data_IF_791626074980
#
_entry.id   IF_791626074980
#
_cell.length_a   1.000
_cell.length_b   1.000
_cell.length_c   1.000
_cell.angle_alpha   90.00
_cell.angle_beta   90.00
_cell.angle_gamma   90.00
#
_symmetry.space_group_name_H-M   'P 1'
#
loop_
_entity.id
_entity.type
_entity.pdbx_description
1 polymer ?
#
# COMPACT_ATOMS: atom_id res chain seq x y z
N UNK A 1 -8.27 59.52 32.45
CA UNK A 1 -8.66 59.86 31.41
C UNK A 1 -7.96 59.20 30.11
N UNK A 2 -7.83 57.98 30.03
CA UNK A 2 -7.42 57.31 28.69
C UNK A 2 -7.80 57.48 27.41
N UNK A 3 -7.08 58.08 26.34
CA UNK A 3 -7.42 58.37 24.81
C UNK A 3 -7.40 56.98 24.43
N UNK A 4 -8.37 56.49 23.65
CA UNK A 4 -8.63 55.62 22.88
C UNK A 4 -7.81 55.28 21.45
N UNK A 5 -6.67 55.05 21.17
CA UNK A 5 -6.81 54.73 20.10
C UNK A 5 -7.38 53.47 19.66
N UNK A 6 -7.85 53.90 18.04
CA UNK A 6 -8.22 52.74 17.12
C UNK A 6 -7.76 51.97 16.35
N UNK A 7 -8.05 50.63 16.64
CA UNK A 7 -7.63 49.20 16.09
C UNK A 7 -6.98 49.45 14.89
N UNK A 8 -5.09 48.55 14.27
CA UNK A 8 -5.49 48.33 12.45
C UNK A 8 -6.61 47.50 12.10
N UNK A 9 -7.20 47.88 11.60
CA UNK A 9 -7.94 47.00 10.15
C UNK A 9 -7.18 45.82 10.06
N UNK A 10 -6.52 45.23 10.12
CA UNK A 10 -5.55 43.67 9.39
C UNK A 10 -6.44 43.33 7.88
N UNK A 11 -5.45 44.00 7.29
CA UNK A 11 -6.22 43.44 5.37
C UNK A 11 -6.60 41.87 5.35
N UNK A 12 -7.38 41.58 4.63
CA UNK A 12 -7.82 40.39 3.73
C UNK A 12 -7.11 39.82 2.89
N UNK A 13 -6.28 39.05 2.85
CA UNK A 13 -5.51 38.31 1.62
C UNK A 13 -5.45 36.45 2.11
N UNK A 14 -6.57 35.96 2.09
CA UNK A 14 -6.75 34.61 2.20
C UNK A 14 -6.75 34.79 0.31
N UNK A 15 -5.11 34.09 0.09
CA UNK A 15 -4.54 33.65 -1.17
C UNK A 15 -5.63 31.83 -1.35
N UNK A 16 -6.69 32.07 -1.45
CA UNK A 16 -7.31 30.75 -1.65
C UNK A 16 -6.69 30.16 -3.45
N UNK A 17 -5.55 30.03 -3.82
CA UNK A 17 -5.77 29.36 -4.97
C UNK A 17 -6.38 28.36 -5.22
N UNK A 18 -7.07 27.98 -5.54
CA UNK A 18 -7.99 27.03 -6.09
C UNK A 18 -7.26 26.46 -7.19
N UNK A 19 -6.65 25.03 -6.44
CA UNK A 19 -5.67 24.24 -7.00
C UNK A 19 -6.08 23.85 -8.43
N UNK A 20 -5.66 24.19 -9.47
CA UNK A 20 -6.08 23.17 -10.36
C UNK A 20 -6.45 22.22 -10.57
N UNK A 21 -7.27 21.26 -11.20
CA UNK A 21 -7.41 19.74 -11.65
C UNK A 21 -5.57 19.41 -11.87
N UNK A 22 -5.57 20.23 -13.01
CA UNK A 22 -3.97 19.82 -13.19
C UNK A 22 -2.76 19.65 -11.82
N UNK A 23 -2.86 21.05 -11.42
CA UNK A 23 -1.84 21.18 -10.08
C UNK A 23 -2.20 20.15 -9.26
N UNK A 24 -3.56 19.49 -8.89
CA UNK A 24 -3.63 18.42 -8.06
C UNK A 24 -3.01 17.13 -8.59
N UNK A 25 -3.22 16.65 -9.91
CA UNK A 25 -2.75 15.53 -10.73
C UNK A 25 -0.95 15.66 -10.63
N UNK A 26 -0.20 16.80 -10.99
CA UNK A 26 0.75 16.96 -10.75
C UNK A 26 1.45 16.58 -9.92
N UNK A 27 0.92 17.50 -8.42
CA UNK A 27 1.20 17.40 -7.02
C UNK A 27 1.58 15.76 -6.82
N UNK A 28 -0.04 15.04 -6.54
CA UNK A 28 0.02 13.65 -6.62
C UNK A 28 0.94 13.09 -6.88
N UNK A 29 1.68 13.10 -8.54
CA UNK A 29 2.07 12.33 -8.74
C UNK A 29 4.17 11.98 -8.44
N UNK A 30 3.97 13.69 -7.93
CA UNK A 30 5.24 13.84 -7.34
C UNK A 30 5.62 13.22 -6.02
N UNK A 31 4.35 13.67 -5.00
CA UNK A 31 4.46 13.35 -3.50
C UNK A 31 4.18 12.00 -3.11
N UNK A 32 2.91 11.26 -4.20
CA UNK A 32 2.21 10.30 -3.65
C UNK A 32 2.78 9.28 -4.64
N UNK A 33 2.89 9.63 -6.30
CA UNK A 33 2.95 8.56 -6.96
C UNK A 33 1.69 8.15 -7.43
N UNK A 34 0.78 9.12 -7.14
CA UNK A 34 -0.90 8.56 -7.43
C UNK A 34 -1.32 10.03 -8.47
N UNK A 35 -2.33 9.39 -9.15
CA UNK A 35 -2.84 10.26 -10.42
C UNK A 35 -4.55 10.07 -10.37
N UNK A 36 -5.59 11.03 -10.64
CA UNK A 36 -6.80 10.84 -11.10
C UNK A 36 -6.88 10.83 -12.63
N UNK A 37 -7.82 9.66 -12.92
CA UNK A 37 -8.03 9.78 -14.55
C UNK A 37 -9.44 9.42 -14.49
N UNK A 38 -9.99 9.63 -16.02
CA UNK A 38 -11.28 9.82 -16.09
C UNK A 38 -11.79 10.68 -16.05
N UNK A 39 -12.98 11.69 -17.32
CA UNK A 39 -13.54 12.58 -17.68
C UNK A 39 -14.29 12.71 -16.83
N UNK A 40 -15.42 11.92 -16.36
CA UNK A 40 -16.90 11.59 -16.02
C UNK A 40 -17.23 10.51 -14.93
N UNK A 41 -16.04 9.35 -14.88
CA UNK A 41 -16.00 8.95 -13.91
C UNK A 41 -13.99 8.64 -13.33
N UNK A 42 -14.12 9.34 -12.15
CA UNK A 42 -12.87 9.53 -12.21
C UNK A 42 -12.38 7.97 -11.40
N UNK A 43 -11.22 7.48 -11.76
CA UNK A 43 -10.29 6.14 -10.75
C UNK A 43 -9.52 6.24 -10.88
N UNK A 44 -9.09 6.52 -8.81
CA UNK A 44 -7.94 7.18 -8.42
C UNK A 44 -7.11 5.78 -8.72
N UNK A 45 -5.14 6.36 -9.30
CA UNK A 45 -3.95 5.11 -9.86
C UNK A 45 -3.36 5.07 -8.20
N UNK A 46 -3.05 4.20 -7.64
CA UNK A 46 -2.21 4.39 -6.27
C UNK A 46 -0.97 3.29 -7.20
N UNK A 47 -0.02 3.99 -6.86
CA UNK A 47 1.51 3.02 -7.06
C UNK A 47 2.15 2.58 -5.71
N UNK A 48 2.35 1.24 -5.49
CA UNK A 48 3.00 1.23 -4.34
C UNK A 48 4.46 0.14 -5.38
N UNK A 49 5.25 0.56 -5.33
CA UNK A 49 6.49 0.53 -6.02
C UNK A 49 7.38 1.05 -4.76
N UNK A 50 8.82 -0.21 -4.53
CA UNK A 50 9.85 -0.26 -4.15
C UNK A 50 9.80 -0.58 -2.75
N UNK A 51 10.40 -0.24 -1.56
CA UNK A 51 10.24 -0.72 -0.43
C UNK A 51 8.64 -0.29 0.55
N UNK A 52 8.09 -0.92 0.79
CA UNK A 52 7.05 -0.32 1.76
C UNK A 52 8.13 0.29 3.15
N UNK A 53 7.88 1.33 3.58
CA UNK A 53 7.83 1.89 4.43
C UNK A 53 6.76 1.39 6.19
N UNK A 54 7.79 1.32 7.17
CA UNK A 54 6.48 1.18 8.13
C UNK A 54 6.81 2.31 9.38
N UNK A 55 7.09 1.63 10.32
CA UNK A 55 7.09 2.99 11.64
C UNK A 55 8.67 3.42 11.61
N UNK A 56 9.61 3.20 10.29
CA UNK A 56 10.81 3.38 10.59
C UNK A 56 10.87 4.20 8.84
N UNK A 57 11.64 5.54 8.93
CA UNK A 57 11.84 6.51 7.97
C UNK A 57 13.24 5.21 6.97
N UNK A 58 13.13 4.67 6.06
CA UNK A 58 14.28 4.44 4.89
C UNK A 58 14.81 5.67 4.88
N UNK A 59 16.68 5.00 4.37
CA UNK A 59 17.25 6.11 3.87
C UNK A 59 16.89 6.59 2.30
N UNK A 60 17.24 7.94 2.16
CA UNK A 60 16.62 8.67 1.47
C UNK A 60 17.45 8.18 -0.12
N UNK A 61 18.22 6.94 -0.45
CA UNK A 61 18.40 6.36 -1.41
C UNK A 61 17.67 5.15 -1.64
N UNK A 62 16.54 4.54 -0.99
CA UNK A 62 16.04 3.75 -1.44
C UNK A 62 14.28 4.17 -1.89
N UNK A 63 14.26 3.78 -2.97
CA UNK A 63 12.26 3.63 -3.51
C UNK A 63 11.65 3.88 -2.69
N UNK A 64 11.17 4.17 -2.28
CA UNK A 64 9.68 3.58 -1.21
C UNK A 64 8.06 4.03 -1.40
N UNK A 65 7.21 3.00 -0.40
CA UNK A 65 6.11 3.89 -0.77
C UNK A 65 5.93 3.95 1.10
N UNK A 66 5.49 4.93 1.20
CA UNK A 66 5.14 5.98 2.44
C UNK A 66 3.67 5.45 2.95
N UNK A 67 3.72 4.28 3.98
CA UNK A 67 2.12 4.08 4.31
C UNK A 67 1.38 5.38 5.21
N UNK A 68 1.96 5.78 5.84
CA UNK A 68 1.80 7.11 6.36
C UNK A 68 0.62 7.76 5.33
N UNK A 69 1.78 7.83 4.25
CA UNK A 69 0.60 9.01 3.17
C UNK A 69 0.01 8.05 2.47
N UNK A 70 0.14 6.68 1.87
CA UNK A 70 -1.10 5.44 1.65
C UNK A 70 -2.24 5.53 2.65
N UNK A 71 -2.11 5.28 3.82
CA UNK A 71 -3.59 5.26 4.33
C UNK A 71 -4.33 6.38 4.16
N UNK A 72 -3.92 7.29 4.36
CA UNK A 72 -5.24 8.59 4.67
C UNK A 72 -5.88 9.16 3.07
N UNK A 73 -4.99 8.53 1.99
CA UNK A 73 -5.35 8.80 0.44
C UNK A 73 -6.51 7.15 0.41
N UNK A 74 -6.32 6.16 0.92
CA UNK A 74 -7.21 5.02 0.56
C UNK A 74 -8.42 6.10 1.61
N UNK A 75 -8.59 5.86 2.69
CA UNK A 75 -9.55 6.60 3.39
C UNK A 75 -10.32 7.77 2.41
N UNK A 76 -9.52 9.37 2.21
CA UNK A 76 -9.86 9.90 0.98
C UNK A 76 -10.72 9.21 -0.44
N UNK A 77 -10.37 8.39 -0.60
CA UNK A 77 -10.58 7.74 -1.40
C UNK A 77 -11.80 6.67 -1.40
N UNK A 78 -11.76 5.87 -0.31
CA UNK A 78 -13.39 5.09 0.25
C UNK A 78 -14.11 6.25 0.02
N UNK A 79 -14.19 7.47 0.93
CA UNK A 79 -15.46 8.69 1.25
C UNK A 79 -15.99 9.43 0.16
N UNK A 80 -14.66 9.66 -1.05
CA UNK A 80 -15.15 10.68 -2.19
C UNK A 80 -16.03 10.36 -3.00
N UNK A 81 -17.30 11.42 -3.23
CA UNK A 81 -18.35 10.44 -3.87
C UNK A 81 -18.13 10.91 -5.79
N UNK A 82 -16.73 11.10 -6.20
CA UNK A 82 -16.52 11.96 -7.05
C UNK A 82 -15.29 10.46 -7.49
N UNK A 83 -14.79 9.72 -6.93
CA UNK A 83 -13.55 8.63 -7.05
C UNK A 83 -14.39 7.18 -7.28
N UNK A 84 -14.70 6.86 -8.12
CA UNK A 84 -15.99 5.78 -8.58
C UNK A 84 -14.82 4.14 -8.19
N UNK A 85 -13.41 4.46 -8.04
CA UNK A 85 -12.82 2.85 -7.92
C UNK A 85 -11.43 3.41 -7.57
N UNK A 86 -10.96 2.31 -7.46
CA UNK A 86 -9.06 2.69 -7.23
C UNK A 86 -8.27 1.28 -8.22
N UNK A 87 -7.56 1.76 -8.55
CA UNK A 87 -6.52 0.90 -9.70
C UNK A 87 -5.07 1.01 -8.65
N UNK A 88 -4.52 -0.53 -8.22
CA UNK A 88 -3.14 -0.25 -7.53
C UNK A 88 -2.34 -1.38 -8.72
N UNK A 89 -1.28 -0.03 -8.95
CA UNK A 89 -0.12 -0.69 -9.54
C UNK A 89 1.16 -1.30 -8.49
N UNK A 90 1.45 -2.07 -8.89
CA UNK A 90 2.49 -3.04 -7.81
C UNK A 90 3.93 -3.60 -8.46
N UNK A 91 4.68 -2.78 -7.55
CA UNK A 91 5.88 -3.37 -7.98
C UNK A 91 6.78 -3.05 -7.14
N UNK A 92 7.21 -3.83 -6.29
CA UNK A 92 7.89 -3.75 -5.09
C UNK A 92 8.04 -5.14 -4.59
N UNK A 93 9.49 -4.84 -3.73
CA UNK A 93 10.32 -5.57 -3.02
C UNK A 93 9.82 -5.98 -1.70
N UNK A 94 8.40 -6.04 -1.07
CA UNK A 94 8.27 -5.95 -0.05
C UNK A 94 8.23 -5.14 0.69
N UNK A 95 8.21 -5.19 2.29
CA UNK A 95 9.10 -4.34 3.66
C UNK A 95 8.44 -4.40 4.88
N UNK A 96 8.29 -3.54 5.13
CA UNK A 96 7.33 -3.57 7.02
C UNK A 96 6.13 -4.46 6.93
N UNK A 97 6.15 -5.25 7.53
CA UNK A 97 4.72 -6.48 7.15
C UNK A 97 3.63 -5.94 7.94
N UNK A 98 3.79 -5.13 8.90
CA UNK A 98 2.31 -4.66 9.58
C UNK A 98 2.14 -3.15 8.78
N UNK A 99 2.38 -2.53 8.47
CA UNK A 99 2.49 -1.58 7.30
C UNK A 99 1.58 -2.22 6.01
N UNK A 100 2.46 -2.96 5.24
CA UNK A 100 1.84 -3.51 4.16
C UNK A 100 0.59 -3.94 4.09
N UNK A 101 -0.18 -5.06 5.41
CA UNK A 101 -0.66 -5.68 5.75
C UNK A 101 -2.02 -4.42 6.12
N UNK A 102 -1.51 -3.51 6.51
CA UNK A 102 -2.98 -2.41 6.80
C UNK A 102 -3.35 -1.84 5.89
N UNK A 103 -2.37 -1.68 5.02
CA UNK A 103 -2.67 -0.89 3.18
C UNK A 103 -3.79 -2.23 2.45
N UNK A 104 -3.06 -3.34 2.87
CA UNK A 104 -3.94 -4.95 2.07
C UNK A 104 -5.05 -4.68 2.95
N UNK A 105 -5.21 -4.54 3.83
CA UNK A 105 -6.54 -4.75 4.92
C UNK A 105 -7.58 -3.67 4.51
N UNK A 106 -7.19 -2.09 4.32
CA UNK A 106 -8.01 -0.99 3.86
C UNK A 106 -8.68 -1.34 2.88
N UNK A 107 -7.89 -2.28 1.72
CA UNK A 107 -8.18 -2.43 0.48
C UNK A 107 -8.76 -3.20 0.21
N UNK A 108 -9.15 -3.90 0.60
CA UNK A 108 -9.78 -5.23 1.05
C UNK A 108 -10.88 -4.76 1.69
N UNK A 109 -11.44 -3.86 2.61
CA UNK A 109 -12.59 -3.45 3.58
C UNK A 109 -13.53 -2.75 2.45
N UNK A 110 -12.53 -2.04 1.19
CA UNK A 110 -13.48 -0.92 0.38
C UNK A 110 -14.25 -1.32 -0.41
N UNK A 111 -16.01 -0.47 -0.10
CA UNK A 111 -16.66 -0.61 -1.11
C UNK A 111 -16.59 -0.23 -2.32
N UNK A 112 -15.88 0.24 -2.66
CA UNK A 112 -15.77 0.68 -4.21
C UNK A 112 -15.05 -0.12 -4.92
N UNK A 113 -15.28 -0.09 -6.22
CA UNK A 113 -14.40 -1.31 -7.23
C UNK A 113 -12.94 -1.45 -6.82
N UNK A 114 -12.19 -2.47 -6.84
CA UNK A 114 -10.46 -1.99 -6.58
C UNK A 114 -10.25 -3.01 -7.62
N UNK A 115 -8.98 -2.95 -8.26
CA UNK A 115 -8.24 -3.60 -9.09
C UNK A 115 -7.28 -3.42 -8.85
N UNK A 116 -6.39 -4.89 -8.63
CA UNK A 116 -4.92 -4.75 -8.51
C UNK A 116 -3.61 -5.26 -9.79
N UNK A 117 -2.85 -4.75 -10.25
CA UNK A 117 -1.85 -4.96 -11.34
C UNK A 117 -0.67 -5.29 -10.83
N UNK A 118 0.31 -6.32 -10.68
CA UNK A 118 1.55 -6.67 -10.42
C UNK A 118 2.27 -6.40 -12.12
N UNK A 119 3.26 -5.59 -11.99
CA UNK A 119 3.69 -5.04 -13.09
C UNK A 119 5.04 -5.65 -13.64
N UNK A 120 5.86 -6.00 -12.29
CA UNK A 120 7.28 -6.14 -11.83
C UNK A 120 7.38 -7.33 -11.29
N UNK A 121 7.78 -7.27 -9.89
CA UNK A 121 8.22 -7.89 -8.69
C UNK A 121 6.92 -7.75 -7.71
N UNK A 122 6.63 -8.83 -7.11
CA UNK A 122 5.88 -8.84 -5.65
C UNK A 122 6.57 -9.31 -4.82
N UNK A 123 7.11 -8.95 -3.60
CA UNK A 123 8.11 -9.38 -2.68
C UNK A 123 7.34 -9.80 -1.49
N UNK A 124 6.97 -10.94 -1.01
CA UNK A 124 6.89 -11.36 0.46
C UNK A 124 5.47 -10.22 0.45
N UNK A 125 4.84 -8.94 1.67
CA UNK A 125 3.82 -8.33 1.47
C UNK A 125 3.56 -8.02 0.37
N UNK A 126 3.97 -8.07 -0.54
CA UNK A 126 3.67 -7.48 -2.06
C UNK A 126 2.69 -8.38 -2.53
N UNK A 127 2.48 -10.33 -1.51
CA UNK A 127 1.36 -11.26 -2.71
C UNK A 127 0.49 -10.67 -1.80
N UNK A 128 0.05 -10.41 -0.31
CA UNK A 128 -1.01 -9.69 0.28
C UNK A 128 -1.97 -8.58 -0.37
N UNK A 129 -0.99 -7.52 -0.81
CA UNK A 129 -1.04 -6.02 -1.52
C UNK A 129 -1.58 -6.84 -3.04
N UNK A 130 -1.29 -7.76 -3.66
CA UNK A 130 -1.63 -7.73 -4.74
C UNK A 130 -3.22 -8.81 -5.13
N UNK A 131 -3.46 -9.96 -3.71
CA UNK A 131 -4.63 -9.92 -3.25
C UNK A 131 -5.71 -9.30 -2.99
N UNK A 132 -5.35 -8.22 -2.31
CA UNK A 132 -6.32 -7.25 -1.77
C UNK A 132 -7.40 -6.99 -2.35
N UNK A 133 -7.11 -6.66 -3.97
CA UNK A 133 -8.12 -5.75 -5.10
C UNK A 133 -9.42 -6.79 -5.27
N UNK A 134 -10.63 -6.48 -5.09
CA UNK A 134 -11.57 -7.21 -5.89
C UNK A 134 -11.14 -7.90 -7.27
N UNK A 135 -10.15 -7.62 -8.05
CA UNK A 135 -9.89 -8.23 -9.16
C UNK A 135 -8.21 -7.93 -9.13
N UNK A 136 -8.14 -8.98 -9.57
CA UNK A 136 -6.30 -8.62 -9.54
C UNK A 136 -5.43 -9.46 -10.51
N UNK A 137 -4.66 -8.87 -11.23
CA UNK A 137 -4.25 -9.29 -12.58
C UNK A 137 -2.13 -9.16 -12.22
N UNK A 138 -1.90 -10.25 -13.09
CA UNK A 138 -0.18 -10.20 -12.98
C UNK A 138 0.31 -10.31 -14.71
N UNK A 139 0.78 -9.49 -14.94
CA UNK A 139 1.22 -9.09 -16.47
C UNK A 139 2.83 -10.44 -16.48
N UNK A 140 2.02 -10.97 -17.73
CA UNK A 140 3.33 -11.92 -18.35
C UNK A 140 4.43 -12.31 -17.92
N UNK A 141 5.30 -11.13 -17.79
CA UNK A 141 6.69 -11.35 -17.32
C UNK A 141 6.97 -10.87 -15.56
N UNK A 142 6.08 -10.61 -15.14
CA UNK A 142 5.90 -10.16 -13.65
C UNK A 142 6.31 -11.62 -12.86
N UNK A 143 6.90 -11.50 -11.65
CA UNK A 143 6.89 -12.49 -10.58
C UNK A 143 6.38 -12.25 -9.29
N UNK A 144 5.93 -12.87 -8.76
CA UNK A 144 5.78 -13.03 -7.41
C UNK A 144 6.71 -14.37 -6.09
N UNK A 145 7.27 -13.53 -5.25
CA UNK A 145 7.74 -14.64 -4.28
C UNK A 145 7.53 -15.08 -3.00
N UNK A 146 7.10 -15.66 -2.57
CA UNK A 146 6.37 -16.08 -1.76
C UNK A 146 8.12 -16.57 -0.56
N UNK A 147 8.11 -16.11 0.75
CA UNK A 147 9.14 -16.98 2.05
C UNK A 147 8.13 -16.67 2.98
N UNK A 148 8.57 -17.47 3.73
CA UNK A 148 8.65 -17.41 5.83
C UNK A 148 8.64 -15.83 5.85
N UNK A 149 7.77 -15.02 6.96
CA UNK A 149 8.35 -14.09 7.87
C UNK A 149 9.62 -14.46 8.65
N UNK A 150 11.19 -13.68 7.84
CA UNK A 150 12.18 -14.08 8.35
C UNK A 150 12.80 -12.80 9.59
N UNK A 151 13.55 -13.33 10.81
CA UNK A 151 14.16 -12.39 11.53
C UNK A 151 15.41 -12.20 11.34
N UNK A 152 15.62 -10.45 11.16
CA UNK A 152 16.93 -9.79 11.24
C UNK A 152 17.03 -9.36 12.27
N UNK A 153 18.53 -9.83 12.64
CA UNK A 153 19.46 -9.92 13.85
C UNK A 153 19.54 -11.09 14.97
N UNK A 154 19.74 -10.62 16.12
CA UNK A 154 20.06 -11.38 17.50
C UNK A 154 18.30 -11.67 17.69
N UNK A 155 17.85 -12.73 17.72
CA UNK A 155 16.89 -13.79 18.29
C UNK A 155 17.43 -13.98 19.85
N UNK A 156 16.61 -13.41 20.62
CA UNK A 156 17.10 -14.07 21.73
C UNK A 156 15.89 -14.86 21.53
N UNK A 157 16.28 -16.33 21.49
CA UNK A 157 15.55 -17.75 21.57
C UNK A 157 14.59 -17.48 22.57
N UNK A 158 13.92 -16.69 23.30
CA UNK A 158 12.40 -16.61 23.77
C UNK A 158 11.18 -17.00 23.44
N UNK A 159 10.90 -17.90 23.65
CA UNK A 159 9.15 -18.04 22.97
C UNK A 159 8.24 -17.34 22.56
N UNK A 160 8.19 -16.42 23.48
CA UNK A 160 7.25 -15.17 23.17
C UNK A 160 7.64 -14.75 21.38
N UNK A 161 8.93 -14.61 21.21
CA UNK A 161 9.39 -14.15 20.01
C UNK A 161 8.87 -15.08 18.65
N UNK A 162 8.88 -16.36 18.88
CA UNK A 162 8.75 -17.71 17.87
C UNK A 162 7.31 -17.42 17.73
N UNK A 163 6.40 -17.42 18.69
CA UNK A 163 4.55 -17.22 18.79
C UNK A 163 4.44 -16.01 18.22
N UNK A 164 5.00 -14.80 18.13
CA UNK A 164 4.62 -13.44 17.64
C UNK A 164 4.72 -14.22 15.99
N UNK A 165 5.84 -14.38 15.58
CA UNK A 165 6.32 -14.89 13.97
C UNK A 165 5.25 -15.80 13.74
N UNK A 166 5.15 -16.71 14.19
CA UNK A 166 3.94 -17.72 14.28
C UNK A 166 2.84 -17.12 13.90
N UNK A 167 2.20 -16.42 14.71
CA UNK A 167 0.43 -15.44 14.86
C UNK A 167 0.56 -14.45 13.74
N UNK A 168 1.57 -13.51 12.85
CA UNK A 168 2.00 -13.02 11.89
C UNK A 168 2.06 -13.31 10.67
N UNK A 169 2.83 -14.52 10.79
CA UNK A 169 2.61 -15.62 9.05
C UNK A 169 1.31 -15.92 9.23
N UNK A 170 0.69 -16.66 10.27
CA UNK A 170 -0.74 -17.25 10.27
C UNK A 170 -1.76 -15.99 9.86
N UNK A 171 -1.74 -14.66 10.45
CA UNK A 171 -2.17 -13.58 9.61
C UNK A 171 -2.08 -13.53 8.49
N UNK A 172 -0.91 -13.60 7.61
CA UNK A 172 -1.01 -13.30 6.56
C UNK A 172 -1.06 -14.27 5.39
N UNK A 173 -0.92 -15.57 5.79
CA UNK A 173 -1.35 -16.85 5.20
C UNK A 173 -3.40 -17.11 5.25
N UNK A 174 -3.55 -16.71 5.92
CA UNK A 174 -5.53 -16.28 6.45
C UNK A 174 -5.94 -15.25 5.49
N UNK A 175 -5.02 -13.80 5.32
CA UNK A 175 -5.40 -12.94 4.74
C UNK A 175 -5.52 -13.62 3.39
N UNK A 176 -4.39 -13.91 2.74
CA UNK A 176 -4.33 -14.10 1.37
C UNK A 176 -4.76 -15.46 0.86
N UNK A 177 -5.40 -16.35 2.25
CA UNK A 177 -6.19 -17.59 1.72
C UNK A 177 -7.71 -17.02 1.28
N UNK A 178 -8.07 -16.20 2.22
CA UNK A 178 -9.44 -15.40 2.22
C UNK A 178 -9.63 -13.97 1.10
N UNK A 179 -8.77 -14.16 0.60
CA UNK A 179 -8.47 -12.77 -0.60
C UNK A 179 -8.44 -13.23 -1.92
N UNK A 180 -8.01 -14.68 -2.26
CA UNK A 180 -7.79 -15.76 -3.14
C UNK A 180 -8.34 -17.17 -3.66
N UNK A 181 -7.71 -17.89 -4.27
CA UNK A 181 -8.66 -19.23 -4.61
C UNK A 181 -7.46 -20.23 -4.00
N UNK A 182 -6.41 -19.71 -3.15
CA UNK A 182 -5.42 -21.09 -3.09
C UNK A 182 -5.58 -21.20 -1.25
N UNK A 183 -5.60 -22.27 -1.02
CA UNK A 183 -5.64 -23.57 -0.26
C UNK A 183 -4.62 -23.05 0.96
N UNK A 184 -4.90 -22.86 2.40
CA UNK A 184 -3.75 -22.66 3.27
C UNK A 184 -2.32 -23.48 3.09
N UNK A 185 -2.63 -24.81 2.84
CA UNK A 185 -1.45 -25.52 2.56
C UNK A 185 -1.00 -25.54 1.18
N UNK A 186 -1.78 -25.34 0.18
CA UNK A 186 -0.99 -24.70 -1.58
C UNK A 186 0.08 -24.07 -0.77
N UNK A 187 -0.81 -23.04 0.04
CA UNK A 187 0.36 -21.81 0.31
C UNK A 187 1.33 -21.78 0.77
N UNK A 188 1.11 -22.33 2.17
CA UNK A 188 2.54 -23.07 2.96
C UNK A 188 3.39 -23.44 1.93
N UNK A 189 3.04 -24.63 1.41
CA UNK A 189 3.78 -26.14 0.62
C UNK A 189 4.77 -24.81 -0.27
N UNK A 190 4.16 -23.27 -1.43
CA UNK A 190 5.09 -22.77 -1.98
C UNK A 190 5.73 -21.93 -0.86
N UNK A 191 5.46 -21.50 0.02
CA UNK A 191 6.08 -21.06 0.80
C UNK A 191 7.21 -21.55 1.56
N UNK A 192 7.36 -22.52 1.87
CA UNK A 192 8.60 -23.87 1.86
C UNK A 192 9.00 -24.57 1.31
N UNK A 193 8.55 -24.37 -0.28
CA UNK A 193 8.96 -24.78 -1.43
C UNK A 193 10.77 -24.04 -1.46
N UNK A 194 12.09 -24.81 -0.69
CA UNK A 194 13.25 -24.08 -1.00
C UNK A 194 14.10 -24.75 -1.63
N UNK A 195 14.35 -24.76 -2.71
CA UNK A 195 14.85 -26.05 -3.78
C UNK A 195 15.12 -25.61 -5.32
N UNK A 196 14.42 -25.11 -5.75
CA UNK A 196 14.26 -24.76 -7.39
C UNK A 196 13.75 -23.23 -7.70
N UNK A 197 14.86 -22.49 -7.43
CA UNK A 197 14.64 -21.14 -8.13
C UNK A 197 13.34 -20.48 -8.23
N UNK A 198 13.21 -19.36 -6.89
CA UNK A 198 12.49 -18.46 -6.43
C UNK A 198 10.63 -18.91 -7.37
N UNK A 199 10.04 -19.95 -6.97
CA UNK A 199 9.02 -20.14 -8.22
C UNK A 199 8.26 -19.05 -8.26
N UNK A 200 8.29 -18.09 -9.72
CA UNK A 200 6.87 -17.41 -9.87
C UNK A 200 5.29 -17.95 -10.22
N UNK A 201 5.03 -17.98 -8.53
CA UNK A 201 3.33 -18.21 -8.57
C UNK A 201 2.29 -17.86 -9.55
N UNK A 202 2.90 -16.67 -10.60
CA UNK A 202 1.72 -16.37 -11.77
C UNK A 202 0.88 -17.52 -12.27
N UNK A 203 0.16 -17.80 -11.68
CA UNK A 203 -1.21 -17.98 -12.58
C UNK A 203 -2.29 -17.36 -12.05
#
# INVERSE_FOLDING_TARGET
MEKIEPKPRMGTEENGEEASVDGIRENGIHDTGSVLTGSKHLIHCLTIIGQIEGHYILPPQNKTTKYEHVIPQLAAIEESEEIKGLLVLLNTVGGDVEAGLAIAELIAGMKKPTVSVVLGGGHSIGVPLAVSAKESFIVPSATMTIHPVRMNGLVLGVPQSFSYFEKMQERITRFVTDNSRITPERFTDLMMATGELAMDVGT
#
